data_IF_486681044500
#
_entry.id   IF_486681044500
#
_cell.length_a   1.000
_cell.length_b   1.000
_cell.length_c   1.000
_cell.angle_alpha   90.00
_cell.angle_beta   90.00
_cell.angle_gamma   90.00
#
_symmetry.space_group_name_H-M   'P 1'
#
loop_
_entity.id
_entity.type
_entity.pdbx_description
1 polymer ?
#
# COMPACT_ATOMS: atom_id res chain seq x y z
N UNK A 1 70.51 12.69 14.79
CA UNK A 1 69.16 13.53 14.81
C UNK A 1 68.22 12.67 13.94
N UNK A 2 67.15 12.73 14.77
CA UNK A 2 65.43 12.07 14.40
C UNK A 2 65.45 11.00 13.92
N UNK A 3 65.13 10.29 15.27
CA UNK A 3 64.05 9.10 14.79
C UNK A 3 62.59 9.26 14.61
N UNK A 4 61.85 8.43 13.39
CA UNK A 4 60.37 8.32 13.34
C UNK A 4 60.20 7.19 12.95
N UNK A 5 59.64 5.87 13.62
CA UNK A 5 59.26 4.95 13.49
C UNK A 5 57.31 5.50 13.06
N UNK A 6 56.22 4.79 11.88
CA UNK A 6 55.13 4.62 12.00
C UNK A 6 54.41 3.68 11.24
N UNK A 7 54.87 2.90 11.30
CA UNK A 7 53.69 1.59 11.11
C UNK A 7 51.61 2.60 11.19
N UNK A 8 50.77 2.48 9.82
CA UNK A 8 49.85 2.80 9.94
C UNK A 8 48.94 1.60 9.47
N UNK A 9 48.45 0.32 10.17
CA UNK A 9 47.43 0.09 9.10
C UNK A 9 46.10 0.39 9.83
N UNK A 10 45.41 0.48 8.74
CA UNK A 10 44.39 1.30 8.56
C UNK A 10 43.08 0.14 8.28
N UNK A 11 43.24 -0.09 9.76
CA UNK A 11 41.41 -1.11 10.29
C UNK A 11 40.42 0.35 9.65
N UNK A 12 39.47 -0.26 8.68
CA UNK A 12 38.84 0.42 8.31
C UNK A 12 38.06 0.32 9.06
N UNK A 13 37.46 0.83 10.43
CA UNK A 13 36.33 0.83 10.92
C UNK A 13 35.21 1.03 10.60
N UNK A 14 34.10 0.08 9.94
CA UNK A 14 32.87 -0.24 9.80
C UNK A 14 32.15 0.38 11.05
N UNK A 15 31.97 2.12 11.11
CA UNK A 15 30.79 2.65 11.84
C UNK A 15 29.68 2.04 10.91
N UNK A 16 29.04 0.96 11.62
CA UNK A 16 27.83 0.52 11.90
C UNK A 16 27.12 1.53 12.77
N UNK A 17 26.74 2.60 12.00
CA UNK A 17 25.76 3.64 12.74
C UNK A 17 24.45 2.93 12.87
N UNK A 18 24.32 2.04 13.78
CA UNK A 18 22.99 1.39 14.67
C UNK A 18 22.74 2.64 15.37
N UNK A 19 22.04 3.65 14.75
CA UNK A 19 20.95 5.07 15.20
C UNK A 19 19.87 4.08 15.79
N UNK A 20 20.28 4.29 17.55
CA UNK A 20 19.99 3.12 18.83
C UNK A 20 17.99 4.08 18.71
N UNK A 21 16.84 3.36 17.69
CA UNK A 21 15.91 3.78 18.32
C UNK A 21 15.16 3.84 19.48
N UNK A 22 15.47 5.35 20.16
CA UNK A 22 15.44 5.70 21.42
C UNK A 22 14.08 5.49 21.45
N UNK A 23 13.02 4.83 21.99
CA UNK A 23 11.67 4.44 22.92
C UNK A 23 10.75 5.76 23.08
N UNK A 24 11.00 6.56 22.24
CA UNK A 24 10.54 8.01 21.97
C UNK A 24 8.17 7.81 22.40
N UNK A 25 8.31 7.24 23.36
CA UNK A 25 7.00 7.44 24.08
C UNK A 25 6.69 8.95 23.91
N UNK A 26 5.62 9.43 23.17
CA UNK A 26 4.76 10.31 23.41
C UNK A 26 3.27 10.86 24.27
N UNK A 27 3.50 10.79 25.94
CA UNK A 27 2.22 10.87 26.15
C UNK A 27 1.54 11.98 26.00
N UNK A 28 0.16 12.35 25.99
CA UNK A 28 -0.85 13.55 25.70
C UNK A 28 -2.11 12.92 26.33
N UNK A 29 -2.78 14.00 26.62
CA UNK A 29 -4.41 14.02 27.58
C UNK A 29 -5.01 14.48 26.24
N UNK A 30 -5.91 13.68 26.08
CA UNK A 30 -7.03 13.93 25.22
C UNK A 30 -8.40 14.59 26.16
N UNK A 31 -8.91 15.70 25.76
CA UNK A 31 -9.99 16.51 26.47
C UNK A 31 -11.46 15.80 26.28
N UNK A 32 -11.95 15.77 27.78
CA UNK A 32 -13.12 14.88 27.93
C UNK A 32 -14.36 15.07 26.80
N UNK A 33 -14.16 16.23 26.77
CA UNK A 33 -15.72 17.07 25.86
C UNK A 33 -15.55 16.48 24.42
N UNK A 34 -14.18 16.48 23.76
CA UNK A 34 -13.48 16.22 22.65
C UNK A 34 -13.38 14.51 22.72
N UNK A 35 -13.41 14.01 23.47
CA UNK A 35 -13.80 12.58 23.84
C UNK A 35 -14.61 12.13 23.95
N UNK A 36 -15.95 12.79 24.35
CA UNK A 36 -17.42 12.13 24.41
C UNK A 36 -17.80 12.46 23.06
N UNK A 37 -16.93 14.03 22.09
CA UNK A 37 -17.22 14.43 20.58
C UNK A 37 -17.45 13.07 19.87
N UNK A 38 -16.25 12.36 20.19
CA UNK A 38 -15.09 11.45 19.06
C UNK A 38 -16.37 10.00 19.08
N UNK A 39 -16.23 9.86 20.56
CA UNK A 39 -17.37 8.10 20.89
C UNK A 39 -18.65 8.38 20.24
N UNK A 40 -19.43 9.59 20.32
CA UNK A 40 -20.80 9.65 19.47
C UNK A 40 -20.70 9.77 18.36
N UNK A 41 -19.68 10.04 17.24
CA UNK A 41 -19.45 9.86 15.96
C UNK A 41 -19.26 8.66 15.71
N UNK A 42 -18.65 7.60 16.47
CA UNK A 42 -17.88 5.92 16.51
C UNK A 42 -19.27 5.28 16.56
N UNK A 43 -19.97 5.91 17.59
CA UNK A 43 -21.31 5.31 17.69
C UNK A 43 -22.30 5.14 16.48
N UNK A 44 -22.97 6.44 16.12
CA UNK A 44 -24.00 7.19 15.73
C UNK A 44 -23.31 7.22 14.59
N UNK A 45 -22.35 7.42 13.68
CA UNK A 45 -21.82 7.93 12.51
C UNK A 45 -21.74 9.35 12.88
N UNK A 46 -21.52 9.75 11.17
CA UNK A 46 -21.57 11.13 10.72
C UNK A 46 -22.45 10.64 9.52
N UNK A 47 -23.34 12.22 9.99
CA UNK A 47 -24.59 12.12 8.66
C UNK A 47 -23.80 12.48 7.32
N UNK A 48 -24.69 12.26 6.21
CA UNK A 48 -24.13 11.76 5.07
C UNK A 48 -23.28 13.15 4.43
N UNK A 49 -24.35 14.13 4.70
CA UNK A 49 -23.95 15.79 4.20
C UNK A 49 -22.84 16.01 4.83
N UNK A 50 -22.75 15.95 6.44
CA UNK A 50 -21.13 16.46 7.17
C UNK A 50 -20.14 15.68 6.49
N UNK A 51 -20.20 14.36 6.40
CA UNK A 51 -19.37 13.26 6.09
C UNK A 51 -18.97 14.03 4.76
N UNK A 52 -19.52 14.36 3.82
CA UNK A 52 -19.33 14.82 1.99
C UNK A 52 -18.45 15.95 2.48
N UNK A 53 -19.01 17.12 3.29
CA UNK A 53 -18.16 17.88 3.70
C UNK A 53 -16.59 17.89 4.20
N UNK A 54 -16.54 16.92 5.13
CA UNK A 54 -15.59 16.65 5.77
C UNK A 54 -14.62 16.08 4.58
N UNK A 55 -14.80 14.85 3.56
CA UNK A 55 -14.10 14.46 2.31
C UNK A 55 -13.80 15.63 1.39
N UNK A 56 -14.26 16.72 1.33
CA UNK A 56 -14.02 17.62 0.20
C UNK A 56 -13.43 19.12 0.49
N UNK A 57 -13.79 19.23 2.02
CA UNK A 57 -13.03 20.74 2.62
C UNK A 57 -11.12 20.48 2.00
N UNK A 58 -10.71 19.09 2.31
CA UNK A 58 -9.21 19.16 2.40
C UNK A 58 -8.51 18.44 0.68
N UNK A 59 -9.04 18.65 -0.39
CA UNK A 59 -8.51 18.15 -1.75
C UNK A 59 -7.56 18.79 -2.04
N UNK A 60 -6.41 17.64 -2.32
CA UNK A 60 -4.98 17.96 -2.57
C UNK A 60 -4.85 18.16 -3.92
N UNK A 61 -3.16 19.23 -4.68
CA UNK A 61 -2.75 19.53 -5.46
C UNK A 61 -1.88 18.39 -5.98
N UNK A 62 -1.63 17.87 -6.31
CA UNK A 62 -0.34 16.45 -6.25
C UNK A 62 0.33 17.11 -8.14
N UNK A 63 1.46 17.67 -7.90
CA UNK A 63 2.08 17.74 -9.00
C UNK A 63 2.92 16.53 -9.55
N UNK A 64 3.36 15.85 -8.32
CA UNK A 64 4.06 14.47 -8.35
C UNK A 64 3.13 13.03 -8.11
N UNK A 65 3.21 12.30 -9.41
CA UNK A 65 2.55 10.76 -8.84
C UNK A 65 0.86 11.56 -8.66
N UNK A 66 0.30 12.10 -9.22
CA UNK A 66 -1.06 12.88 -9.47
C UNK A 66 -2.31 11.52 -9.01
N UNK A 67 -2.01 10.55 -9.69
CA UNK A 67 -2.64 9.06 -9.27
C UNK A 67 -2.34 8.66 -8.18
N UNK A 68 -1.65 9.32 -6.70
CA UNK A 68 -1.55 8.58 -5.69
C UNK A 68 -2.57 8.31 -4.90
N UNK A 69 -4.00 9.64 -5.67
CA UNK A 69 -4.67 9.30 -4.39
C UNK A 69 -6.43 8.75 -5.35
N UNK A 70 -5.85 8.30 -6.68
CA UNK A 70 -6.59 7.60 -7.18
C UNK A 70 -6.55 5.59 -6.93
N UNK A 71 -8.00 5.61 -6.58
CA UNK A 71 -8.60 3.73 -6.46
C UNK A 71 -8.30 2.93 -7.37
N UNK A 72 -7.30 2.31 -7.01
CA UNK A 72 -7.02 1.64 -8.08
C UNK A 72 -7.93 0.41 -8.15
N UNK A 73 -8.34 0.17 -10.13
CA UNK A 73 -9.36 -0.47 -10.62
C UNK A 73 -8.98 -1.87 -10.94
N UNK A 74 -9.12 -2.94 -10.47
CA UNK A 74 -9.23 -4.27 -11.08
C UNK A 74 -8.72 -4.06 -12.60
N UNK A 75 -7.39 -4.95 -13.03
CA UNK A 75 -6.90 -4.72 -14.34
C UNK A 75 -7.72 -5.38 -15.29
N UNK A 76 -8.13 -4.84 -16.51
CA UNK A 76 -8.85 -5.49 -17.81
C UNK A 76 -9.04 -7.32 -17.72
N UNK A 77 -7.66 -7.69 -18.13
CA UNK A 77 -7.36 -9.19 -18.15
C UNK A 77 -8.03 -9.82 -17.20
N UNK A 78 -7.64 -9.66 -16.25
CA UNK A 78 -7.85 -10.05 -14.31
C UNK A 78 -9.54 -10.03 -14.00
N UNK A 79 -10.09 -8.85 -14.46
CA UNK A 79 -11.47 -9.04 -14.27
C UNK A 79 -12.22 -10.12 -15.73
N UNK A 80 -11.36 -9.95 -16.81
CA UNK A 80 -12.09 -11.27 -18.38
C UNK A 80 -11.89 -12.52 -17.65
N UNK A 81 -10.83 -12.59 -16.99
CA UNK A 81 -10.00 -14.16 -16.53
C UNK A 81 -11.50 -14.68 -15.09
N UNK A 82 -11.40 -13.97 -14.31
CA UNK A 82 -11.88 -13.90 -13.37
C UNK A 82 -13.75 -13.94 -13.76
N UNK A 83 -14.26 -13.56 -14.65
CA UNK A 83 -15.89 -13.58 -15.05
C UNK A 83 -15.85 -15.01 -15.80
N UNK A 84 -14.06 -15.44 -16.37
CA UNK A 84 -14.79 -16.75 -17.21
C UNK A 84 -14.33 -18.17 -15.97
N UNK A 85 -13.68 -17.87 -15.13
CA UNK A 85 -13.58 -18.75 -13.65
C UNK A 85 -14.74 -18.55 -12.89
N UNK A 86 -15.67 -17.66 -12.84
CA UNK A 86 -16.81 -17.38 -11.93
C UNK A 86 -17.93 -18.24 -12.96
N UNK A 87 -17.70 -18.10 -14.42
CA UNK A 87 -19.20 -17.93 -15.20
C UNK A 87 -20.17 -17.26 -14.95
N UNK A 88 -19.68 -15.93 -14.88
CA UNK A 88 -20.52 -14.61 -14.27
C UNK A 88 -20.50 -13.82 -15.64
N UNK A 89 -21.79 -13.26 -15.62
CA UNK A 89 -22.48 -11.78 -16.18
C UNK A 89 -21.81 -10.57 -15.45
N UNK A 90 -21.73 -10.85 -13.93
CA UNK A 90 -21.50 -9.07 -13.46
C UNK A 90 -20.19 -8.33 -14.12
N UNK A 91 -20.61 -7.50 -14.01
CA UNK A 91 -20.30 -6.03 -14.04
C UNK A 91 -18.73 -6.33 -12.77
N UNK A 92 -17.45 -5.56 -13.28
CA UNK A 92 -16.15 -5.34 -12.90
C UNK A 92 -16.03 -4.91 -11.32
N UNK A 93 -17.46 -4.28 -11.01
CA UNK A 93 -17.32 -3.51 -9.60
C UNK A 93 -18.44 -4.48 -8.63
N UNK A 94 -18.92 -5.76 -9.00
CA UNK A 94 -19.71 -6.35 -8.28
C UNK A 94 -19.27 -7.93 -8.90
N UNK A 95 -18.49 -8.49 -9.64
CA UNK A 95 -17.90 -9.45 -10.03
C UNK A 95 -17.32 -10.79 -8.67
N UNK A 96 -16.85 -9.96 -7.84
CA UNK A 96 -16.05 -10.09 -6.21
C UNK A 96 -16.74 -9.55 -5.17
N UNK A 97 -17.94 -9.91 -4.09
CA UNK A 97 -18.19 -9.61 -3.33
C UNK A 97 -16.53 -8.52 -2.27
N UNK A 98 -15.89 -9.58 -2.04
CA UNK A 98 -14.58 -8.94 -1.04
C UNK A 98 -14.19 -7.73 -1.94
N UNK A 99 -13.82 -8.40 -3.64
CA UNK A 99 -12.95 -7.08 -3.88
C UNK A 99 -13.83 -5.86 -3.54
N UNK A 100 -15.50 -5.61 -3.91
CA UNK A 100 -16.29 -4.53 -3.75
C UNK A 100 -16.36 -4.11 -2.35
N UNK A 101 -16.02 -4.79 -1.18
CA UNK A 101 -15.64 -4.42 0.46
C UNK A 101 -14.41 -3.49 0.55
N UNK A 102 -12.89 -4.60 -0.19
CA UNK A 102 -12.07 -3.37 0.09
C UNK A 102 -11.70 -2.11 -0.94
N UNK A 103 -12.28 -2.37 -1.84
CA UNK A 103 -12.49 -1.36 -3.19
C UNK A 103 -13.47 -0.20 -1.96
N UNK A 104 -14.43 -0.61 -1.71
CA UNK A 104 -14.66 0.72 -0.63
C UNK A 104 -13.87 0.79 0.56
N UNK A 105 -13.33 0.45 1.10
CA UNK A 105 -12.41 1.08 2.18
C UNK A 105 -11.19 1.45 1.44
N UNK A 106 -10.58 0.96 0.10
CA UNK A 106 -9.68 1.75 -0.07
C UNK A 106 -10.00 3.54 -0.13
N UNK A 107 -11.41 3.51 -0.72
CA UNK A 107 -11.47 4.99 -0.65
C UNK A 107 -11.70 6.02 0.40
N UNK A 108 -12.33 5.20 1.32
CA UNK A 108 -12.15 5.77 2.97
C UNK A 108 -11.17 5.66 3.41
N UNK A 109 -10.11 5.35 3.10
CA UNK A 109 -8.47 5.49 3.35
C UNK A 109 -8.15 6.49 2.71
N UNK A 110 -8.37 6.70 1.40
CA UNK A 110 -7.91 7.85 0.36
C UNK A 110 -8.39 8.80 0.70
N UNK A 111 -9.62 9.03 1.37
CA UNK A 111 -10.81 10.42 1.98
C UNK A 111 -9.79 10.98 3.72
N UNK A 112 -9.37 9.97 4.40
CA UNK A 112 -8.53 9.97 5.59
C UNK A 112 -7.59 10.54 5.70
N UNK A 113 -6.78 10.63 4.15
CA UNK A 113 -5.18 10.85 4.47
C UNK A 113 -5.35 12.31 4.07
N UNK A 114 -6.39 12.94 3.49
CA UNK A 114 -6.15 14.41 2.21
C UNK A 114 -5.78 15.31 3.53
N UNK A 115 -6.84 15.44 5.08
CA UNK A 115 -6.50 16.25 5.79
C UNK A 115 -5.23 15.93 6.16
N UNK A 116 -4.23 14.85 6.57
CA UNK A 116 -3.11 14.52 6.91
C UNK A 116 -1.91 15.17 6.07
N UNK A 117 -2.05 14.94 4.51
CA UNK A 117 -1.40 15.97 3.76
C UNK A 117 -1.20 17.05 3.98
N UNK A 118 -2.60 17.82 4.15
CA UNK A 118 -2.90 18.96 4.43
C UNK A 118 -2.09 19.45 5.59
N UNK A 119 -2.37 18.77 6.29
CA UNK A 119 -1.02 19.28 7.97
C UNK A 119 0.41 19.03 7.55
N UNK A 120 0.54 18.14 6.77
CA UNK A 120 1.74 17.67 6.24
C UNK A 120 2.69 18.82 5.52
N UNK A 121 1.53 19.44 5.11
CA UNK A 121 2.24 20.25 3.73
C UNK A 121 2.25 21.65 4.30
N UNK A 122 1.90 21.85 5.98
CA UNK A 122 2.22 23.16 6.84
C UNK A 122 3.14 23.03 7.83
N UNK A 123 3.84 21.66 7.88
CA UNK A 123 4.80 22.18 8.91
C UNK A 123 6.32 22.66 8.55
N UNK A 124 6.60 23.14 7.80
CA UNK A 124 7.80 23.85 7.53
C UNK A 124 7.41 25.35 7.23
N UNK A 125 5.97 25.42 7.28
CA UNK A 125 5.73 27.31 6.65
C UNK A 125 5.79 28.02 8.24
N UNK A 126 5.32 27.53 9.51
CA UNK A 126 5.15 27.66 10.73
C UNK A 126 5.82 27.24 11.88
N UNK A 127 6.73 27.77 12.95
CA UNK A 127 7.42 27.06 14.33
C UNK A 127 6.53 26.12 14.77
N UNK A 128 6.07 25.51 13.94
CA UNK A 128 5.03 23.92 14.98
C UNK A 128 6.36 23.57 15.59
N UNK A 129 5.59 22.36 16.45
CA UNK A 129 6.61 21.65 17.62
C UNK A 129 6.81 20.48 16.93
N UNK A 130 7.92 20.36 17.23
CA UNK A 130 8.69 19.09 17.00
C UNK A 130 7.63 17.89 16.98
N UNK A 131 6.86 17.80 18.39
CA UNK A 131 5.79 16.47 18.30
C UNK A 131 4.61 16.58 17.44
N UNK A 132 4.05 17.56 17.01
CA UNK A 132 3.14 17.83 15.98
C UNK A 132 3.79 17.35 14.42
N UNK A 133 4.80 17.26 14.35
CA UNK A 133 5.29 16.98 13.32
C UNK A 133 5.74 15.43 13.27
N UNK A 134 5.72 14.95 14.68
CA UNK A 134 6.00 13.77 14.59
C UNK A 134 4.62 12.66 14.65
N UNK A 135 3.61 13.29 15.11
CA UNK A 135 3.09 12.48 14.87
C UNK A 135 1.64 12.82 13.60
N UNK A 136 1.70 13.79 12.78
CA UNK A 136 1.61 13.53 11.32
C UNK A 136 2.12 13.13 10.71
N UNK A 137 3.87 12.56 10.58
CA UNK A 137 4.46 11.46 10.07
C UNK A 137 4.56 10.27 10.67
N UNK A 138 4.19 10.28 11.92
CA UNK A 138 2.85 8.63 12.14
C UNK A 138 2.15 8.17 11.39
N UNK A 139 1.09 9.47 11.76
CA UNK A 139 -0.37 9.12 10.89
C UNK A 139 -0.14 8.54 9.42
N UNK A 140 0.98 9.68 9.15
CA UNK A 140 0.78 9.35 7.37
C UNK A 140 1.44 8.07 7.08
N UNK A 141 2.46 7.00 8.05
CA UNK A 141 3.08 5.96 7.86
C UNK A 141 2.43 4.95 8.24
N UNK A 142 1.14 5.26 9.29
CA UNK A 142 0.70 4.06 9.62
C UNK A 142 -0.85 4.09 8.43
N UNK A 143 -1.28 5.15 7.88
CA UNK A 143 -1.99 5.45 6.35
C UNK A 143 -1.48 4.57 5.50
N UNK A 144 -0.31 4.43 5.15
CA UNK A 144 0.48 4.04 3.82
C UNK A 144 0.73 2.28 4.28
N UNK A 145 0.76 2.47 5.51
CA UNK A 145 0.61 0.39 5.92
C UNK A 145 -0.68 -0.35 6.08
N UNK A 146 -2.11 0.93 6.61
CA UNK A 146 -3.11 0.42 6.24
C UNK A 146 -3.82 0.07 4.58
N UNK A 147 -3.22 1.38 3.93
CA UNK A 147 -3.63 1.32 2.74
C UNK A 147 -2.58 0.28 1.71
N UNK A 148 -1.38 -0.27 1.92
CA UNK A 148 -0.70 -1.79 1.47
C UNK A 148 -1.39 -2.74 1.90
N UNK A 149 -1.84 -2.65 3.20
CA UNK A 149 -2.47 -4.06 3.72
C UNK A 149 -3.34 -4.61 2.90
N UNK A 150 -4.42 -3.10 2.62
CA UNK A 150 -5.76 -3.52 1.80
C UNK A 150 -5.26 -3.62 0.60
N UNK A 151 -4.55 -3.20 0.06
CA UNK A 151 -4.03 -2.93 -1.41
C UNK A 151 -3.63 -4.55 -1.91
N UNK A 152 -2.95 -4.78 -0.65
CA UNK A 152 -2.12 -6.87 -0.87
C UNK A 152 -3.12 -8.04 -0.65
N UNK A 153 -4.19 -7.44 0.20
CA UNK A 153 -5.21 -8.61 0.55
C UNK A 153 -6.11 -8.16 -1.09
N UNK A 154 -6.77 -7.56 -1.75
CA UNK A 154 -7.28 -7.26 -2.99
C UNK A 154 -6.65 -7.97 -3.98
N UNK A 155 -5.32 -7.66 -4.47
CA UNK A 155 -4.00 -8.66 -5.47
C UNK A 155 -4.49 -9.87 -4.86
N UNK A 156 -3.97 -10.46 -3.72
CA UNK A 156 -4.06 -11.87 -3.31
C UNK A 156 -5.93 -12.61 -3.13
N UNK A 157 -6.58 -11.90 -2.75
CA UNK A 157 -8.18 -12.37 -3.32
C UNK A 157 -8.69 -12.40 -4.54
N UNK A 158 -8.18 -11.34 -5.83
CA UNK A 158 -8.43 -11.76 -7.27
C UNK A 158 -7.26 -12.71 -7.34
N UNK A 159 -5.76 -12.74 -7.44
CA UNK A 159 -4.96 -13.81 -7.93
C UNK A 159 -5.03 -15.16 -7.24
N UNK A 160 -5.85 -15.37 -6.29
CA UNK A 160 -6.29 -16.90 -5.68
C UNK A 160 -7.17 -17.32 -6.23
N UNK A 161 -8.22 -16.79 -6.75
CA UNK A 161 -8.91 -16.96 -7.73
C UNK A 161 -8.92 -17.43 -9.09
N UNK A 162 -7.82 -17.05 -9.60
CA UNK A 162 -7.55 -16.94 -11.39
C UNK A 162 -6.05 -17.47 -11.54
N UNK A 163 -5.41 -17.93 -10.36
CA UNK A 163 -4.01 -18.41 -10.98
C UNK A 163 -3.39 -18.32 -9.28
N UNK A 164 -3.82 -19.34 -8.51
CA UNK A 164 -3.31 -19.79 -7.41
C UNK A 164 -1.75 -20.17 -7.53
N UNK A 165 -1.35 -20.69 -8.41
CA UNK A 165 -0.10 -21.11 -8.27
C UNK A 165 1.35 -19.84 -8.53
N UNK A 166 0.45 -18.79 -9.06
CA UNK A 166 1.28 -17.40 -9.07
C UNK A 166 1.55 -16.70 -8.08
N UNK A 167 0.46 -17.18 -6.69
CA UNK A 167 0.11 -16.21 -5.82
C UNK A 167 1.92 -15.29 -5.28
N UNK A 168 3.12 -16.27 -5.22
CA UNK A 168 3.94 -15.43 -5.00
C UNK A 168 4.81 -14.82 -5.58
N UNK A 169 4.35 -14.35 -6.79
CA UNK A 169 4.93 -13.07 -7.50
C UNK A 169 4.53 -11.95 -7.15
N UNK A 170 3.11 -12.11 -5.60
CA UNK A 170 2.80 -10.56 -5.23
C UNK A 170 3.81 -10.40 -4.33
N UNK A 171 5.13 -11.30 -3.77
CA UNK A 171 6.00 -10.65 -3.30
C UNK A 171 7.01 -10.10 -3.78
N UNK A 172 7.02 -9.82 -4.84
CA UNK A 172 7.89 -9.08 -5.65
C UNK A 172 7.34 -7.60 -5.64
N UNK A 173 7.48 -7.09 -4.85
CA UNK A 173 7.54 -5.87 -4.50
C UNK A 173 7.49 -4.63 -5.76
N UNK A 174 8.60 -4.52 -6.76
CA UNK A 174 9.44 -4.13 -7.53
C UNK A 174 8.00 -3.99 -9.20
N UNK A 175 7.70 -5.04 -9.54
CA UNK A 175 6.57 -5.21 -10.38
C UNK A 175 5.54 -4.41 -9.93
N UNK A 176 5.07 -4.64 -8.64
CA UNK A 176 3.36 -3.94 -8.17
C UNK A 176 3.27 -1.93 -8.24
N UNK A 177 2.63 -1.66 -8.56
CA UNK A 177 2.51 -0.33 -8.92
C UNK A 177 2.26 0.58 -7.56
N UNK A 178 3.18 1.67 -8.02
CA UNK A 178 3.30 2.67 -6.81
C UNK A 178 2.52 3.63 -6.69
N UNK A 179 0.75 3.34 -6.07
CA UNK A 179 -0.30 4.10 -6.59
C UNK A 179 -0.75 3.60 -7.81
N UNK A 180 -1.58 4.54 -8.64
CA UNK A 180 -2.00 4.80 -9.52
C UNK A 180 -3.28 4.16 -10.11
N UNK A 181 -3.83 4.01 -11.00
CA UNK A 181 -5.41 3.68 -12.23
C UNK A 181 -5.43 1.72 -11.48
N UNK A 182 -4.07 0.88 -11.72
CA UNK A 182 -4.62 -0.46 -11.68
C UNK A 182 -4.30 -1.02 -10.15
N UNK A 183 -4.58 -1.92 -10.37
CA UNK A 183 -4.69 -2.70 -8.76
C UNK A 183 -3.10 -3.61 -9.22
N UNK A 184 -2.87 -4.21 -10.39
CA UNK A 184 -1.42 -4.91 -10.42
C UNK A 184 -0.69 -4.63 -11.91
N UNK A 185 -1.08 -3.45 -12.81
CA UNK A 185 -0.63 -2.88 -13.69
C UNK A 185 0.12 -3.84 -14.89
N UNK A 186 0.77 -3.10 -15.82
CA UNK A 186 1.76 -3.70 -17.25
C UNK A 186 2.94 -4.62 -16.50
N UNK A 187 3.65 -4.09 -15.53
CA UNK A 187 4.82 -4.62 -14.77
C UNK A 187 4.58 -6.03 -14.08
N UNK A 188 3.49 -6.10 -13.83
CA UNK A 188 3.05 -6.97 -13.36
C UNK A 188 2.33 -8.40 -14.03
N UNK A 189 1.51 -8.01 -14.86
CA UNK A 189 0.78 -8.84 -16.08
C UNK A 189 1.96 -9.32 -16.96
N UNK A 190 2.66 -8.59 -17.47
CA UNK A 190 4.34 -9.44 -18.07
C UNK A 190 4.97 -10.39 -17.44
N UNK A 191 5.47 -9.86 -16.04
CA UNK A 191 5.71 -11.11 -14.90
C UNK A 191 5.29 -12.21 -15.15
N UNK A 192 3.75 -11.91 -15.11
CA UNK A 192 2.88 -13.34 -14.89
C UNK A 192 2.51 -14.09 -16.09
N UNK A 193 2.59 -13.36 -17.41
CA UNK A 193 2.77 -14.41 -18.79
C UNK A 193 3.68 -14.90 -18.47
N UNK A 194 4.79 -14.09 -18.08
CA UNK A 194 6.12 -15.22 -19.01
C UNK A 194 6.45 -16.10 -17.48
N UNK A 195 5.87 -16.03 -16.52
CA UNK A 195 5.82 -17.49 -15.36
C UNK A 195 5.07 -18.32 -15.43
N UNK A 196 3.63 -18.18 -16.31
CA UNK A 196 2.72 -19.34 -16.88
C UNK A 196 3.59 -19.51 -17.75
N UNK A 197 4.01 -19.04 -19.11
CA UNK A 197 4.39 -19.61 -20.18
C UNK A 197 5.40 -20.50 -19.89
N UNK A 198 6.74 -19.84 -18.56
CA UNK A 198 7.71 -21.06 -18.17
C UNK A 198 7.09 -22.06 -18.11
N UNK A 199 5.66 -22.32 -16.76
CA UNK A 199 5.00 -23.37 -16.41
C UNK A 199 4.83 -24.39 -17.00
N UNK A 200 4.20 -23.91 -18.09
CA UNK A 200 3.26 -24.39 -19.53
C UNK A 200 4.57 -25.48 -20.01
N UNK A 201 5.97 -24.83 -20.53
CA UNK A 201 7.32 -25.38 -21.38
C UNK A 201 7.01 -26.48 -20.06
N UNK A 202 7.88 -26.63 -18.74
CA UNK A 202 7.61 -27.35 -17.61
C UNK A 202 6.95 -29.16 -17.54
N UNK A 203 5.72 -28.28 -18.11
CA UNK A 203 4.66 -29.52 -18.06
C UNK A 203 4.77 -30.32 -19.33
N UNK A 204 5.29 -29.71 -20.10
CA UNK A 204 5.02 -30.26 -21.52
C UNK A 204 6.56 -30.97 -21.60
N UNK A 205 7.63 -30.52 -21.27
CA UNK A 205 8.62 -31.21 -21.14
C UNK A 205 8.81 -32.49 -20.30
N UNK A 206 7.84 -32.64 -19.29
CA UNK A 206 8.13 -33.62 -18.05
C UNK A 206 7.09 -34.45 -18.74
N UNK A 207 5.82 -34.03 -19.54
CA UNK A 207 5.01 -35.37 -20.05
C UNK A 207 5.62 -36.19 -21.22
N UNK A 208 6.22 -35.09 -21.99
CA UNK A 208 7.74 -35.99 -23.20
C UNK A 208 8.24 -37.17 -22.93
N UNK A 209 9.16 -37.16 -21.16
CA UNK A 209 9.80 -37.81 -20.70
C UNK A 209 8.97 -39.29 -19.59
N UNK A 210 7.86 -38.96 -19.73
CA UNK A 210 7.75 -40.59 -19.44
C UNK A 210 7.23 -41.20 -20.44
N UNK A 211 8.09 -42.81 -20.10
CA UNK A 211 8.29 -43.79 -20.97
C UNK A 211 6.76 -44.31 -21.41
N UNK A 212 6.87 -45.05 -22.51
CA UNK A 212 5.64 -45.42 -23.23
C UNK A 212 5.10 -47.35 -22.01
N UNK A 213 4.06 -47.20 -21.71
CA UNK A 213 3.71 -48.32 -21.12
C UNK A 213 4.21 -49.90 -21.94
#
# INVERSE_FOLDING_TARGET
>A
SSSSDSSSSSSSSSSSSSRKDRDYSVKFKFNETKSTGLSRWIVLGLGEAKAKSAREIFKPKIKKNSSLLTNPSLDEAFYIRLKSVKNSAAAKNNIDPLEKVYRNQTYKLIDAVKPLMFLASRIGRKKKSRKITLAVRAALKLWAVLYNDVTTTRRRNILSQIYPQNIGLLDNIGILPVGGELLFGPKFVDALVDQVNTLNKLDQAGKSAAPPP
#
